data_IF_801154469395
#
_entry.id   IF_801154469395
#
_cell.length_a   1.000
_cell.length_b   1.000
_cell.length_c   1.000
_cell.angle_alpha   90.00
_cell.angle_beta   90.00
_cell.angle_gamma   90.00
#
_symmetry.space_group_name_H-M   'P 1'
#
loop_
_entity.id
_entity.type
_entity.pdbx_description
1 polymer ?
#
# COMPACT_ATOMS: atom_id res chain seq x y z
N UNK A 1 -17.90 -28.55 -20.93
CA UNK A 1 -17.70 -27.48 -21.34
C UNK A 1 -16.52 -26.63 -20.38
N UNK A 2 -15.64 -26.23 -20.81
CA UNK A 2 -14.32 -26.12 -19.99
C UNK A 2 -14.45 -24.61 -19.70
N UNK A 3 -15.22 -24.07 -18.08
CA UNK A 3 -15.07 -23.33 -17.57
C UNK A 3 -13.84 -22.40 -18.09
N UNK A 4 -13.64 -20.65 -18.74
CA UNK A 4 -13.03 -20.05 -18.89
C UNK A 4 -12.38 -19.82 -16.88
N UNK A 5 -11.27 -20.28 -16.65
CA UNK A 5 -10.71 -20.27 -15.70
C UNK A 5 -10.47 -18.35 -15.56
N UNK A 6 -10.77 -17.33 -15.54
CA UNK A 6 -10.09 -16.17 -15.34
C UNK A 6 -9.10 -16.12 -14.76
N UNK A 7 -7.89 -15.80 -15.40
CA UNK A 7 -6.55 -15.86 -15.80
C UNK A 7 -6.73 -14.34 -15.43
N UNK A 8 -7.02 -13.54 -14.19
CA UNK A 8 -6.76 -12.93 -13.25
C UNK A 8 -7.80 -11.84 -11.98
N UNK A 9 -8.36 -13.47 -12.06
CA UNK A 9 -9.40 -13.61 -10.57
C UNK A 9 -8.46 -13.57 -9.14
N UNK A 10 -7.57 -12.56 -8.83
CA UNK A 10 -7.29 -12.90 -7.23
C UNK A 10 -8.03 -13.40 -6.17
N UNK A 11 -8.29 -14.46 -5.81
CA UNK A 11 -9.30 -14.80 -4.28
C UNK A 11 -9.18 -13.92 -3.65
N UNK A 12 -10.59 -14.04 -2.82
CA UNK A 12 -10.94 -12.87 -1.44
C UNK A 12 -10.13 -12.41 -1.15
N UNK A 13 -9.42 -13.87 -0.09
CA UNK A 13 -7.99 -13.88 0.66
C UNK A 13 -6.68 -13.49 -0.17
N UNK A 14 -6.46 -13.25 -1.02
CA UNK A 14 -5.43 -12.96 -1.76
C UNK A 14 -5.46 -11.04 -2.23
N UNK A 15 -6.72 -10.62 -1.71
CA UNK A 15 -7.49 -9.10 -2.18
C UNK A 15 -7.27 -8.40 -0.95
N UNK A 16 -7.60 -9.99 0.34
CA UNK A 16 -7.70 -8.93 1.66
C UNK A 16 -6.16 -8.70 2.32
N UNK A 17 -5.26 -10.06 2.15
CA UNK A 17 -4.24 -9.55 2.19
C UNK A 17 -3.07 -8.47 1.77
N UNK A 18 -3.56 -8.34 0.51
CA UNK A 18 -3.17 -6.85 -0.20
C UNK A 18 -3.38 -5.61 0.82
N UNK A 19 -5.06 -5.65 0.95
CA UNK A 19 -5.72 -4.59 1.32
C UNK A 19 -5.29 -4.00 2.87
N UNK A 20 -4.56 -5.10 3.77
CA UNK A 20 -4.00 -5.13 4.97
C UNK A 20 -2.85 -4.01 5.15
N UNK A 21 -1.62 -4.88 4.18
CA UNK A 21 -0.71 -4.44 3.44
C UNK A 21 -0.68 -3.32 3.08
N UNK A 22 -1.62 -2.65 1.89
CA UNK A 22 -1.67 -1.48 1.77
C UNK A 22 -2.25 0.39 2.92
N UNK A 23 -3.05 -1.24 3.93
CA UNK A 23 -3.57 -0.37 5.29
C UNK A 23 -2.12 -0.24 6.09
N UNK A 24 -1.22 -0.98 6.54
CA UNK A 24 -0.13 -1.09 7.28
C UNK A 24 0.96 0.35 7.10
N UNK A 25 0.93 0.43 5.39
CA UNK A 25 1.52 1.42 5.16
C UNK A 25 2.85 0.81 4.53
N UNK A 26 3.82 1.55 3.30
CA UNK A 26 4.94 1.51 3.17
C UNK A 26 5.82 2.83 2.50
N UNK A 27 6.83 2.36 2.83
CA UNK A 27 8.02 3.46 2.30
C UNK A 27 8.29 3.85 0.78
N UNK A 28 8.18 4.64 0.26
CA UNK A 28 8.14 5.16 -1.09
C UNK A 28 8.41 6.13 -1.49
N UNK A 29 9.19 6.30 -2.93
CA UNK A 29 9.42 7.66 -3.28
C UNK A 29 8.32 8.27 -4.12
N UNK A 30 7.86 9.44 -3.74
CA UNK A 30 6.55 10.30 -3.88
C UNK A 30 7.01 11.33 -4.82
N UNK A 31 7.03 11.48 -6.47
CA UNK A 31 7.05 12.50 -7.02
C UNK A 31 6.27 13.23 -6.62
N UNK A 32 6.54 14.63 -6.69
CA UNK A 32 5.41 16.16 -6.48
C UNK A 32 6.17 17.27 -7.19
N UNK A 33 6.64 18.05 -6.25
CA UNK A 33 7.86 19.22 -6.37
C UNK A 33 9.01 19.19 -6.79
N UNK A 34 9.30 18.27 -5.65
CA UNK A 34 10.91 17.16 -5.74
C UNK A 34 10.44 15.58 -5.49
N UNK A 35 11.30 15.09 -5.09
CA UNK A 35 11.39 13.86 -4.76
C UNK A 35 11.73 13.38 -3.02
N UNK A 36 10.78 13.24 -2.49
CA UNK A 36 10.62 12.85 -1.00
C UNK A 36 10.27 11.15 -1.06
N UNK A 37 10.44 10.63 0.07
CA UNK A 37 10.53 9.29 0.77
C UNK A 37 9.62 9.35 1.55
N UNK A 38 8.59 8.79 1.61
CA UNK A 38 6.96 9.01 2.84
C UNK A 38 6.90 7.48 3.16
N UNK A 39 6.03 7.25 4.12
CA UNK A 39 4.89 6.63 4.36
C UNK A 39 3.71 7.03 3.68
N UNK A 40 3.54 5.79 2.79
CA UNK A 40 2.35 6.21 1.91
C UNK A 40 1.11 4.70 2.38
N UNK A 41 0.20 5.35 3.01
CA UNK A 41 -1.14 4.57 3.25
C UNK A 41 -2.49 4.73 2.79
N UNK A 42 -2.75 3.25 2.62
CA UNK A 42 -4.07 3.51 2.33
C UNK A 42 -5.17 3.37 3.04
N UNK A 43 -6.25 4.59 3.83
CA UNK A 43 -7.07 3.96 5.09
C UNK A 43 -8.74 4.30 3.97
N UNK A 44 -9.06 2.76 4.08
CA UNK A 44 -9.94 1.92 3.69
C UNK A 44 -11.15 2.68 3.86
N UNK A 45 -11.31 2.84 5.06
CA UNK A 45 -12.42 3.39 5.59
C UNK A 45 -12.85 4.34 4.75
N UNK A 46 -12.52 5.53 4.53
CA UNK A 46 -12.82 6.27 3.77
C UNK A 46 -12.02 6.72 2.10
N UNK A 47 -11.99 5.43 1.98
CA UNK A 47 -10.97 5.16 0.56
C UNK A 47 -9.83 6.41 0.12
N UNK A 48 -8.89 6.89 0.97
CA UNK A 48 -8.33 7.77 0.24
C UNK A 48 -6.68 7.07 0.67
N UNK A 49 -5.79 7.84 0.22
CA UNK A 49 -4.05 8.22 0.18
C UNK A 49 -3.98 8.60 0.88
N UNK A 50 -3.14 8.55 2.28
CA UNK A 50 -2.55 9.34 3.08
C UNK A 50 -0.96 8.97 2.68
N UNK A 51 0.10 10.08 2.94
CA UNK A 51 1.43 10.33 2.55
C UNK A 51 2.10 10.84 4.46
N UNK A 52 2.86 9.88 5.19
CA UNK A 52 3.50 10.89 6.43
C UNK A 52 4.92 11.00 6.11
N UNK A 53 5.98 12.00 6.77
CA UNK A 53 7.45 11.98 6.78
C UNK A 53 7.39 10.75 7.39
N UNK A 54 8.44 9.76 6.97
CA UNK A 54 9.12 8.69 7.25
C UNK A 54 9.46 8.55 8.65
N UNK A 55 9.33 8.91 9.50
CA UNK A 55 9.85 8.53 10.95
C UNK A 55 11.55 8.48 10.71
N UNK A 56 12.65 9.56 11.23
CA UNK A 56 14.34 8.84 10.98
C UNK A 56 13.86 8.63 12.31
N UNK A 57 13.93 6.50 12.47
CA UNK A 57 14.37 6.43 13.55
C UNK A 57 15.73 6.46 13.62
N UNK A 58 16.14 7.17 14.76
CA UNK A 58 17.61 7.27 14.76
C UNK A 58 17.51 6.02 15.97
N UNK A 59 18.16 5.20 15.57
CA UNK A 59 18.26 4.20 15.71
C UNK A 59 19.31 4.17 17.34
N UNK A 60 18.80 4.60 18.09
CA UNK A 60 19.50 4.94 19.34
C UNK A 60 20.63 3.29 19.56
N UNK A 61 22.36 4.23 19.87
CA UNK A 61 23.09 3.39 19.84
C UNK A 61 23.52 2.42 20.60
#
# INVERSE_FOLDING_TARGET
>A
MAGRVQQGDLTEYSKSLIKRDLEMGIVMTVYRQRMERLTVQVIMETRQVAWSRTANKTEGV
#
